data_IF_043146048691
#
_entry.id   IF_043146048691
#
_cell.length_a   1.000
_cell.length_b   1.000
_cell.length_c   1.000
_cell.angle_alpha   90.00
_cell.angle_beta   90.00
_cell.angle_gamma   90.00
#
_symmetry.space_group_name_H-M   'P 1'
#
loop_
_entity.id
_entity.type
_entity.pdbx_description
1 polymer ?
#
# COMPACT_ATOMS: atom_id res chain seq x y z
N UNK A 1 28.64 7.71 -3.87
CA UNK A 1 27.32 9.08 -2.89
C UNK A 1 26.64 9.79 -3.36
N UNK A 2 26.36 10.20 -4.71
CA UNK A 2 25.24 10.65 -5.33
C UNK A 2 23.89 9.81 -4.78
N UNK A 3 24.11 8.36 -5.52
CA UNK A 3 23.21 6.88 -5.23
C UNK A 3 22.16 7.16 -3.65
N UNK A 4 23.05 7.76 -2.51
CA UNK A 4 22.93 7.25 -1.33
C UNK A 4 22.19 8.79 -0.73
N UNK A 5 22.38 9.67 -1.46
CA UNK A 5 22.08 11.05 -1.63
C UNK A 5 20.53 10.88 -1.95
N UNK A 6 20.25 9.90 -3.27
CA UNK A 6 19.16 10.23 -4.11
C UNK A 6 18.17 9.19 -2.94
N UNK A 7 18.61 8.16 -2.67
CA UNK A 7 18.13 7.24 -1.98
C UNK A 7 17.24 8.04 -0.66
N UNK A 8 18.16 8.66 0.05
CA UNK A 8 18.19 9.17 1.61
C UNK A 8 17.02 10.29 1.14
N UNK A 9 17.11 11.07 0.09
CA UNK A 9 16.16 11.81 -0.13
C UNK A 9 14.90 11.23 -0.52
N UNK A 10 14.09 10.43 -1.52
CA UNK A 10 13.33 9.87 -1.86
C UNK A 10 12.81 9.08 -0.50
N UNK A 11 13.58 8.68 0.11
CA UNK A 11 13.04 7.92 1.91
C UNK A 11 12.33 9.46 2.32
N UNK A 12 12.94 10.56 2.43
CA UNK A 12 12.38 11.75 3.25
C UNK A 12 11.22 12.05 2.54
N UNK A 13 10.98 12.32 1.39
CA UNK A 13 10.16 12.92 0.24
C UNK A 13 8.83 11.81 0.73
N UNK A 14 8.90 10.23 0.83
CA UNK A 14 7.81 9.42 0.64
C UNK A 14 7.37 9.79 2.34
N UNK A 15 8.26 9.59 3.02
CA UNK A 15 7.58 9.84 4.48
C UNK A 15 6.98 11.09 4.64
N UNK A 16 7.35 12.35 4.21
CA UNK A 16 6.25 13.74 4.58
C UNK A 16 5.40 13.96 3.82
N UNK A 17 5.95 13.52 2.14
CA UNK A 17 4.36 13.31 1.32
C UNK A 17 3.20 12.73 2.02
N UNK A 18 3.86 10.97 1.92
CA UNK A 18 2.64 10.26 2.30
C UNK A 18 1.93 10.72 3.81
N UNK A 19 2.19 11.32 4.70
CA UNK A 19 1.01 12.34 5.41
C UNK A 19 0.31 12.54 4.83
N UNK A 20 -0.15 12.93 4.11
CA UNK A 20 -0.98 13.89 3.27
C UNK A 20 -2.02 12.82 2.21
N UNK A 21 -0.86 12.27 0.94
CA UNK A 21 -1.43 11.40 0.09
C UNK A 21 -0.44 10.55 0.05
N UNK A 22 -0.75 9.29 0.13
CA UNK A 22 0.09 7.87 0.14
C UNK A 22 0.70 7.85 -1.39
N UNK A 23 -0.90 7.75 -2.35
CA UNK A 23 -0.08 7.60 -3.66
C UNK A 23 0.65 9.08 -4.42
N UNK A 24 0.57 10.18 -4.12
CA UNK A 24 1.53 11.32 -4.34
C UNK A 24 2.61 10.75 -3.99
N UNK A 25 2.83 10.26 -2.88
CA UNK A 25 4.43 9.98 -2.08
C UNK A 25 4.98 9.26 -2.47
N UNK A 26 4.60 8.27 -2.98
CA UNK A 26 5.34 6.59 -3.70
C UNK A 26 5.24 7.55 -5.16
N UNK A 27 4.61 8.49 -5.89
CA UNK A 27 4.63 8.31 -7.40
C UNK A 27 6.28 9.71 -7.00
N UNK A 28 6.10 10.41 -6.16
CA UNK A 28 7.64 11.41 -6.26
C UNK A 28 8.42 10.66 -5.64
N UNK A 29 8.21 9.92 -4.71
CA UNK A 29 9.64 9.09 -4.29
C UNK A 29 10.48 8.18 -5.42
N UNK A 30 9.56 7.71 -6.02
CA UNK A 30 10.18 6.77 -7.08
C UNK A 30 10.24 7.77 -8.39
N UNK A 31 9.82 8.65 -8.70
CA UNK A 31 10.29 9.66 -9.58
C UNK A 31 11.90 10.45 -9.09
N UNK A 32 11.93 10.75 -7.85
CA UNK A 32 13.10 10.87 -6.92
C UNK A 32 14.33 9.76 -7.02
N UNK A 33 14.31 8.92 -6.70
CA UNK A 33 14.60 7.34 -7.01
C UNK A 33 15.22 6.96 -8.47
N UNK A 34 14.34 7.23 -9.23
CA UNK A 34 14.59 6.96 -11.06
C UNK A 34 15.99 7.72 -11.17
N UNK A 35 15.77 8.82 -10.92
CA UNK A 35 16.69 9.97 -11.81
C UNK A 35 18.34 10.07 -10.92
N UNK A 36 17.85 8.83 -10.20
CA UNK A 36 19.46 9.01 -9.34
C UNK A 36 19.91 7.43 -9.50
N UNK A 37 19.23 6.65 -10.15
CA UNK A 37 19.16 4.96 -10.28
C UNK A 37 19.40 4.58 -11.51
N UNK A 38 18.73 5.07 -12.02
CA UNK A 38 17.67 4.83 -13.87
C UNK A 38 18.35 5.99 -14.89
N UNK A 39 18.37 5.40 -15.75
CA UNK A 39 18.55 6.58 -17.10
C UNK A 39 17.59 6.53 -17.76
N UNK A 40 16.96 8.05 -17.91
CA UNK A 40 15.40 8.30 -18.21
C UNK A 40 14.91 7.12 -19.62
N UNK A 41 15.36 6.46 -20.31
CA UNK A 41 15.10 5.31 -21.07
C UNK A 41 14.95 4.37 -20.08
N UNK A 42 15.78 3.67 -19.14
CA UNK A 42 15.34 2.28 -18.77
C UNK A 42 14.08 2.96 -17.85
N UNK A 43 14.11 3.63 -17.07
CA UNK A 43 13.21 3.70 -16.56
C UNK A 43 11.29 4.11 -17.05
N UNK A 44 11.64 4.42 -18.41
CA UNK A 44 10.63 4.56 -19.34
C UNK A 44 10.20 2.85 -19.46
N UNK A 45 11.32 2.40 -20.11
CA UNK A 45 10.83 1.46 -20.68
C UNK A 45 10.47 0.20 -18.73
N UNK A 46 10.75 0.26 -17.88
CA UNK A 46 10.27 -0.44 -16.70
C UNK A 46 8.94 -0.25 -16.43
N UNK A 47 8.22 1.29 -16.48
CA UNK A 47 6.87 1.67 -16.41
C UNK A 47 6.15 0.98 -17.33
N UNK A 48 6.38 0.82 -18.79
CA UNK A 48 5.96 0.48 -19.10
C UNK A 48 5.73 -1.41 -19.32
N UNK A 49 6.78 -1.86 -19.03
CA UNK A 49 6.73 -3.18 -18.55
C UNK A 49 5.95 -3.63 -17.51
N UNK A 50 5.59 -2.40 -16.28
CA UNK A 50 4.87 -2.42 -14.86
C UNK A 50 3.75 -2.28 -15.55
N UNK A 51 3.04 -1.66 -16.51
CA UNK A 51 1.37 -1.20 -16.35
C UNK A 51 1.27 -2.25 -17.72
N UNK A 52 2.10 -2.80 -18.62
CA UNK A 52 1.18 -3.58 -19.65
C UNK A 52 1.48 -4.86 -18.79
N UNK A 53 2.34 -5.14 -17.73
CA UNK A 53 2.19 -7.15 -17.36
C UNK A 53 0.86 -7.33 -16.81
N UNK A 54 -0.15 -8.36 -17.60
CA UNK A 54 -1.31 -8.99 -17.01
C UNK A 54 -0.93 -8.97 -15.52
N UNK A 55 -0.45 -9.09 -15.20
CA UNK A 55 -0.01 -9.85 -13.25
C UNK A 55 -0.14 -8.78 -12.54
N UNK A 56 0.60 -7.95 -13.15
CA UNK A 56 0.50 -6.28 -12.23
C UNK A 56 -0.33 -6.08 -12.45
N UNK A 57 -1.74 -5.96 -13.33
CA UNK A 57 -2.64 -5.34 -13.40
C UNK A 57 -3.66 -6.13 -12.58
N UNK A 58 -3.88 -7.31 -12.93
CA UNK A 58 -4.66 -8.24 -12.28
C UNK A 58 -4.35 -8.25 -10.32
N UNK A 59 -3.36 -8.24 -9.92
CA UNK A 59 -2.87 -8.12 -8.84
C UNK A 59 -3.72 -6.68 -8.40
N UNK A 60 -2.98 -5.57 -8.86
CA UNK A 60 -3.64 -4.26 -8.63
C UNK A 60 -5.01 -4.13 -8.35
N UNK A 61 -6.35 -4.43 -9.17
CA UNK A 61 -6.99 -4.74 -9.28
C UNK A 61 -7.62 -5.73 -8.17
N UNK A 62 -7.39 -6.79 -7.98
CA UNK A 62 -7.78 -7.76 -7.08
C UNK A 62 -7.21 -7.26 -5.84
N UNK A 63 -5.97 -6.69 -5.31
CA UNK A 63 -6.19 -5.60 -4.10
C UNK A 63 -7.02 -4.59 -3.90
N UNK A 64 -7.12 -3.89 -4.82
CA UNK A 64 -8.69 -2.65 -4.94
C UNK A 64 -9.55 -3.47 -4.60
N UNK A 65 -9.92 -4.33 -4.67
CA UNK A 65 -11.18 -5.00 -4.61
C UNK A 65 -11.84 -5.71 -3.32
N UNK A 66 -10.29 -5.63 -2.45
CA UNK A 66 -10.30 -6.15 -0.69
C UNK A 66 -11.27 -4.94 -0.36
N UNK A 67 -10.88 -3.66 -0.16
CA UNK A 67 -11.56 -2.73 0.33
C UNK A 67 -12.69 -2.23 -0.15
N UNK A 68 -13.14 -2.83 -0.94
CA UNK A 68 -14.05 -2.57 -1.48
C UNK A 68 -15.44 -3.43 -1.25
N UNK A 69 -14.71 -4.93 -1.14
CA UNK A 69 -15.76 -5.82 -0.35
C UNK A 69 -15.87 -5.11 1.40
N UNK A 70 -14.83 -4.92 1.89
CA UNK A 70 -15.16 -4.42 3.46
C UNK A 70 -15.98 -3.39 3.63
N UNK A 71 -16.15 -2.43 2.73
CA UNK A 71 -16.84 -1.28 2.70
C UNK A 71 -18.28 -1.97 2.67
N UNK A 72 -18.60 -2.78 1.30
CA UNK A 72 -19.70 -3.04 1.78
C UNK A 72 -20.47 -4.26 2.74
N UNK A 73 -19.67 -4.77 3.15
CA UNK A 73 -19.67 -5.63 4.33
C UNK A 73 -20.34 -4.74 5.58
N UNK A 74 -19.43 -3.19 5.59
CA UNK A 74 -19.62 -2.49 6.87
C UNK A 74 -20.40 -1.53 6.46
N UNK A 75 -21.32 -1.05 5.36
CA UNK A 75 -22.69 -0.69 4.85
C UNK A 75 -24.15 -1.59 5.01
N UNK A 76 -23.48 -2.84 4.90
CA UNK A 76 -24.45 -3.93 5.24
C UNK A 76 -24.64 -4.57 6.57
N UNK A 77 -23.83 -3.85 7.84
CA UNK A 77 -23.53 -4.41 8.57
C UNK A 77 -23.27 -5.87 9.08
N UNK A 78 -22.96 -6.64 8.18
CA UNK A 78 -22.11 -7.73 7.73
C UNK A 78 -20.62 -7.78 8.91
N UNK A 79 -20.49 -6.93 9.07
CA UNK A 79 -19.19 -6.57 9.68
C UNK A 79 -19.43 -6.55 11.15
N UNK A 80 -20.51 -5.85 12.11
CA UNK A 80 -20.71 -6.25 13.23
C UNK A 80 -21.07 -6.96 13.81
N UNK A 81 -22.21 -7.81 12.65
CA UNK A 81 -22.60 -9.45 12.94
C UNK A 81 -21.18 -10.24 13.05
N UNK A 82 -20.63 -10.13 11.98
CA UNK A 82 -18.76 -11.01 12.26
C UNK A 82 -17.97 -10.97 13.74
N UNK A 83 -18.27 -9.66 14.11
CA UNK A 83 -17.44 -9.49 15.43
C UNK A 83 -18.46 -9.61 16.50
N UNK A 84 -19.56 -9.53 16.54
CA UNK A 84 -20.99 -9.77 17.23
C UNK A 84 -20.52 -11.58 17.99
N UNK A 85 -20.13 -11.84 16.54
CA UNK A 85 -20.38 -13.39 16.58
C UNK A 85 -18.54 -13.69 16.88
N UNK A 86 -17.60 -13.13 17.08
CA UNK A 86 -16.52 -13.47 17.20
C UNK A 86 -16.62 -13.55 18.76
N UNK A 87 -16.40 -14.51 19.44
CA UNK A 87 -16.06 -14.80 20.86
C UNK A 87 -14.62 -14.08 21.37
N UNK A 88 -14.30 -13.17 20.78
CA UNK A 88 -12.99 -12.64 21.16
C UNK A 88 -13.28 -11.28 22.26
N UNK A 89 -12.23 -10.96 22.89
CA UNK A 89 -12.74 -9.74 23.82
C UNK A 89 -12.00 -8.80 23.04
N UNK A 90 -12.78 -7.39 23.17
CA UNK A 90 -12.28 -6.46 22.72
C UNK A 90 -10.84 -5.82 22.20
N UNK A 91 -9.99 -6.24 23.20
CA UNK A 91 -8.61 -6.23 23.03
C UNK A 91 -8.12 -7.30 21.75
N UNK A 92 -7.97 -8.36 21.93
CA UNK A 92 -7.43 -9.10 21.37
C UNK A 92 -8.23 -8.98 19.67
N UNK A 93 -9.26 -8.28 19.15
CA UNK A 93 -10.01 -8.17 18.33
C UNK A 93 -9.08 -6.43 18.04
N UNK A 94 -8.76 -5.22 18.22
CA UNK A 94 -8.73 -4.09 18.01
C UNK A 94 -7.40 -4.43 17.42
N UNK A 95 -6.72 -5.58 17.80
CA UNK A 95 -5.11 -5.76 17.34
C UNK A 95 -4.98 -6.18 15.84
N UNK A 96 -5.98 -7.43 16.01
CA UNK A 96 -5.84 -8.72 14.91
C UNK A 96 -6.73 -7.97 13.81
N UNK A 97 -7.92 -7.65 14.69
CA UNK A 97 -9.52 -7.42 13.54
C UNK A 97 -9.20 -6.53 12.18
N UNK A 98 -8.53 -6.08 12.07
CA UNK A 98 -8.22 -5.15 10.63
C UNK A 98 -7.66 -6.19 9.65
N UNK A 99 -6.42 -7.64 10.62
CA UNK A 99 -5.81 -8.34 9.30
C UNK A 99 -6.71 -9.05 9.36
N UNK A 100 -7.73 -10.08 10.08
CA UNK A 100 -8.52 -10.78 9.72
C UNK A 100 -9.79 -10.46 8.34
N UNK A 101 -10.29 -9.40 8.65
CA UNK A 101 -11.08 -9.01 8.01
C UNK A 101 -10.94 -8.50 6.95
N UNK A 102 -9.48 -8.52 6.42
CA UNK A 102 -8.91 -7.77 5.01
C UNK A 102 -8.95 -6.08 5.02
N UNK A 103 -9.38 -5.85 6.07
CA UNK A 103 -9.33 -4.14 6.49
C UNK A 103 -8.36 -3.17 6.63
N UNK A 104 -7.33 -4.06 6.51
CA UNK A 104 -5.72 -3.34 6.40
C UNK A 104 -6.05 -3.01 5.01
N UNK A 105 -6.04 -1.83 4.46
CA UNK A 105 -4.73 -1.26 3.59
C UNK A 105 -4.07 -1.09 4.22
N UNK A 106 -3.09 -1.88 4.31
CA UNK A 106 -1.81 -1.67 5.46
C UNK A 106 -1.12 -0.36 5.93
N UNK A 107 -1.20 0.04 6.61
CA UNK A 107 -0.99 1.14 7.30
C UNK A 107 0.61 0.29 7.99
N UNK A 108 1.16 -0.58 7.55
CA UNK A 108 2.38 -0.67 8.13
C UNK A 108 2.75 -2.15 7.18
N UNK A 109 2.79 -2.56 6.13
CA UNK A 109 3.15 -3.97 5.72
C UNK A 109 4.72 -3.80 5.69
N UNK A 110 5.43 -2.72 5.57
CA UNK A 110 7.21 -2.46 4.93
C UNK A 110 7.57 -2.71 6.75
N UNK A 111 6.51 -2.77 7.96
CA UNK A 111 7.52 -2.01 9.13
C UNK A 111 7.72 -3.23 9.74
N UNK A 112 6.47 -4.22 9.42
CA UNK A 112 6.54 -5.83 10.21
C UNK A 112 6.83 -7.54 9.24
N UNK A 113 7.54 -7.03 7.98
CA UNK A 113 8.13 -7.84 7.29
C UNK A 113 9.67 -7.93 7.06
N UNK A 114 9.95 -7.37 8.67
CA UNK A 114 11.45 -7.41 8.74
C UNK A 114 11.64 -8.00 9.71
#
# INVERSE_FOLDING_TARGET
MFLWLGFSLAIVLLLVVSRRNLALGMGIATVVLAIFTHSFGSFGAALWETISDPSVLLLSLVVGVIPLIGGVMEASGQMDRLVANLRIGIRPFLALGPGLLGMLPMPGGALLSA
#
